data_IF_107092632354
#
_entry.id   IF_107092632354
#
_cell.length_a   1.000
_cell.length_b   1.000
_cell.length_c   1.000
_cell.angle_alpha   90.00
_cell.angle_beta   90.00
_cell.angle_gamma   90.00
#
_symmetry.space_group_name_H-M   'P 1'
#
loop_
_entity.id
_entity.type
_entity.pdbx_description
1 polymer ?
#
# COMPACT_ATOMS: atom_id res chain seq x y z
N UNK A 1 17.82 10.26 -3.38
CA UNK A 1 17.70 10.57 -1.44
C UNK A 1 17.65 8.94 -0.90
N UNK A 2 18.16 8.96 0.29
CA UNK A 2 18.26 7.62 0.40
C UNK A 2 17.48 7.49 1.87
N UNK A 3 16.82 5.98 1.81
CA UNK A 3 16.23 6.06 2.79
C UNK A 3 17.39 6.01 4.01
N UNK A 4 16.55 5.85 5.52
CA UNK A 4 16.91 6.21 6.93
C UNK A 4 16.48 5.09 7.92
N UNK A 5 17.11 4.59 8.40
CA UNK A 5 17.29 3.69 9.68
C UNK A 5 18.02 2.48 9.56
N UNK A 6 18.32 1.38 10.83
CA UNK A 6 19.08 0.54 10.86
C UNK A 6 18.17 -0.68 11.12
N UNK A 7 17.13 -0.62 11.16
CA UNK A 7 15.93 -1.95 11.42
C UNK A 7 15.22 -1.52 10.02
N UNK A 8 14.19 -2.92 10.06
CA UNK A 8 12.93 -2.79 9.27
C UNK A 8 12.21 -1.94 9.29
N UNK A 9 11.78 -1.91 10.09
CA UNK A 9 11.02 -0.69 11.19
C UNK A 9 11.22 0.62 11.29
N UNK A 10 12.30 1.02 11.72
CA UNK A 10 12.55 2.36 10.93
C UNK A 10 12.72 2.44 9.45
N UNK A 11 13.12 1.88 8.63
CA UNK A 11 13.25 1.89 7.47
C UNK A 11 11.56 2.02 6.75
N UNK A 12 10.65 0.87 7.22
CA UNK A 12 9.50 1.30 6.42
C UNK A 12 8.62 2.42 7.05
N UNK A 13 9.43 3.12 8.67
CA UNK A 13 8.75 4.13 9.16
C UNK A 13 9.05 5.79 8.25
N UNK A 14 10.76 5.72 7.80
CA UNK A 14 10.62 6.35 6.99
C UNK A 14 10.54 6.48 5.93
N UNK A 15 10.08 5.35 5.03
CA UNK A 15 9.57 5.13 3.82
C UNK A 15 8.44 5.87 3.87
N UNK A 16 7.55 5.30 4.88
CA UNK A 16 6.13 6.13 4.86
C UNK A 16 6.27 7.86 5.02
N UNK A 17 6.83 8.51 5.89
CA UNK A 17 7.38 9.62 6.20
C UNK A 17 7.49 10.12 4.84
N UNK A 18 8.41 10.17 4.32
CA UNK A 18 8.86 10.69 3.14
C UNK A 18 7.87 10.72 1.98
N UNK A 19 7.15 9.81 1.47
CA UNK A 19 6.62 9.08 0.97
C UNK A 19 4.73 10.07 1.31
N UNK A 20 4.70 10.54 2.67
CA UNK A 20 3.82 11.53 2.91
C UNK A 20 4.24 12.71 3.05
N UNK A 21 5.38 13.02 2.40
CA UNK A 21 5.95 14.51 1.72
C UNK A 21 5.64 15.05 0.63
N UNK A 22 5.79 13.76 -0.29
CA UNK A 22 5.73 13.91 -1.28
C UNK A 22 6.42 13.44 -2.18
N UNK A 23 8.02 12.49 -1.41
CA UNK A 23 8.98 12.30 -1.72
C UNK A 23 8.79 10.64 -1.99
N UNK A 24 7.98 10.17 -2.78
CA UNK A 24 8.28 8.48 -2.78
C UNK A 24 9.66 8.01 -3.03
N UNK A 25 9.94 7.31 -2.08
CA UNK A 25 11.34 6.60 -2.34
C UNK A 25 11.05 4.69 -2.03
N UNK A 26 11.71 3.91 -3.23
CA UNK A 26 11.54 2.78 -3.37
C UNK A 26 13.01 2.40 -2.19
N UNK A 27 12.34 1.56 -0.99
CA UNK A 27 13.44 0.35 -0.67
C UNK A 27 13.92 -0.09 -1.00
N UNK A 28 15.28 -0.03 -1.54
CA UNK A 28 16.22 -0.60 -2.23
C UNK A 28 16.68 -2.13 -1.10
N UNK A 29 17.08 -1.78 0.21
CA UNK A 29 17.30 -2.63 1.12
C UNK A 29 16.65 -3.54 1.55
N UNK A 30 15.48 -3.57 1.57
CA UNK A 30 13.99 -4.65 1.85
C UNK A 30 13.31 -4.90 0.45
N UNK A 31 14.00 -4.36 -0.79
CA UNK A 31 12.87 -4.35 -1.97
C UNK A 31 11.51 -4.29 -1.80
N UNK A 32 11.31 -3.06 -1.19
CA UNK A 32 9.96 -2.76 -0.95
C UNK A 32 9.40 -1.21 -1.48
N UNK A 33 8.34 -1.42 -2.42
CA UNK A 33 7.44 -0.04 -2.98
C UNK A 33 7.07 0.74 -1.90
N UNK A 34 6.85 1.76 -1.71
CA UNK A 34 6.09 2.69 -1.17
C UNK A 34 4.15 2.26 -1.74
N UNK A 35 3.32 2.56 -0.80
CA UNK A 35 1.92 2.14 -0.52
C UNK A 35 1.23 2.09 -2.16
N UNK A 36 1.59 3.18 -2.36
CA UNK A 36 1.18 3.37 -3.88
C UNK A 36 1.78 3.15 -5.12
N UNK A 37 3.14 2.53 -4.63
CA UNK A 37 4.02 2.08 -5.78
C UNK A 37 4.55 3.66 -6.28
N UNK A 38 4.16 4.59 -6.05
CA UNK A 38 4.57 6.20 -6.86
C UNK A 38 6.15 5.96 -6.96
N UNK A 39 7.18 5.38 -5.91
CA UNK A 39 8.69 5.43 -5.93
C UNK A 39 8.59 4.67 -7.28
N UNK A 40 7.99 4.10 -8.57
CA UNK A 40 8.42 3.60 -9.45
C UNK A 40 7.55 3.85 -10.57
N UNK A 41 6.04 4.01 -10.10
CA UNK A 41 5.50 4.93 -11.08
C UNK A 41 4.60 6.03 -10.30
N UNK A 42 5.52 7.39 -11.05
CA UNK A 42 5.03 8.62 -10.54
C UNK A 42 3.55 9.41 -10.89
N UNK A 43 2.84 8.68 -11.57
CA UNK A 43 1.43 9.55 -12.26
C UNK A 43 0.77 8.33 -10.90
N UNK A 44 1.15 6.86 -10.29
CA UNK A 44 0.16 6.86 -9.28
C UNK A 44 0.49 7.50 -7.76
N UNK A 45 0.84 8.47 -7.29
CA UNK A 45 1.34 9.08 -6.47
C UNK A 45 -0.43 10.15 -5.89
N UNK A 46 -0.59 9.42 -4.68
CA UNK A 46 -1.75 9.34 -4.18
C UNK A 46 -1.88 11.38 -3.69
N UNK A 47 -3.02 11.57 -3.61
CA UNK A 47 -3.36 13.18 -3.04
C UNK A 47 -2.68 13.31 -1.34
N UNK A 48 -1.75 14.13 -0.52
CA UNK A 48 -1.69 14.29 0.08
C UNK A 48 -2.51 13.82 1.53
N UNK A 49 -3.64 14.58 1.40
CA UNK A 49 -4.98 13.88 2.20
C UNK A 49 -4.87 12.00 2.64
N UNK A 50 -5.31 11.79 1.56
CA UNK A 50 -5.39 10.08 1.53
C UNK A 50 -3.95 9.66 1.76
N UNK A 51 -2.58 9.92 1.75
CA UNK A 51 -1.31 9.38 2.24
C UNK A 51 -1.36 9.98 3.59
N UNK A 52 -1.37 10.89 4.18
CA UNK A 52 -1.65 11.32 5.89
C UNK A 52 -2.58 10.33 6.19
N UNK A 53 -3.74 10.02 5.55
CA UNK A 53 -4.53 8.70 6.05
C UNK A 53 -4.14 7.50 6.46
N UNK A 54 -3.45 7.20 5.31
CA UNK A 54 -2.71 5.54 5.26
C UNK A 54 -1.56 5.55 6.45
N UNK A 55 -1.31 6.75 6.67
CA UNK A 55 -0.05 6.69 7.89
C UNK A 55 -0.94 6.27 8.81
N UNK A 56 -1.78 7.48 9.42
CA UNK A 56 -2.84 7.12 10.79
C UNK A 56 -3.37 6.28 10.76
N UNK A 57 -3.83 5.15 9.12
CA UNK A 57 -3.87 3.55 9.61
C UNK A 57 -2.77 2.96 10.26
N UNK A 58 -1.60 3.19 9.59
CA UNK A 58 -0.60 2.34 10.18
C UNK A 58 -0.27 2.65 11.83
N UNK A 59 -0.41 3.86 11.87
CA UNK A 59 -0.08 4.12 13.45
C UNK A 59 -1.06 3.55 14.06
N UNK A 60 -2.25 3.34 13.93
CA UNK A 60 -3.69 2.90 14.70
C UNK A 60 -3.15 0.86 14.43
N UNK A 61 -2.87 0.31 13.87
CA UNK A 61 -2.53 -0.69 13.14
C UNK A 61 -1.46 -1.17 14.67
N UNK A 62 -0.01 -0.31 14.30
CA UNK A 62 0.88 -1.03 15.40
C UNK A 62 0.78 -1.04 16.28
N UNK A 63 -0.44 0.00 16.78
CA UNK A 63 -1.08 0.33 18.89
C UNK A 63 -1.63 -1.04 18.98
N UNK A 64 -2.63 -2.04 18.25
CA UNK A 64 -3.44 -2.88 18.78
C UNK A 64 -2.30 -4.24 19.02
N UNK A 65 -2.43 -4.70 20.05
CA UNK A 65 -2.14 -5.83 20.55
C UNK A 65 -2.49 -7.57 19.30
N UNK A 66 -1.25 -7.94 19.38
CA UNK A 66 -1.74 -8.99 18.10
C UNK A 66 -3.07 -9.91 18.51
N UNK A 67 -4.04 -9.75 18.34
CA UNK A 67 -4.92 -10.58 17.89
C UNK A 67 -4.58 -11.87 17.41
N UNK A 68 -4.47 -13.38 17.72
CA UNK A 68 -4.86 -14.19 16.77
C UNK A 68 -5.94 -14.50 15.88
N UNK A 69 -7.25 -14.15 16.29
CA UNK A 69 -8.73 -14.07 15.72
C UNK A 69 -8.83 -13.39 14.59
N UNK A 70 -7.72 -11.58 15.00
CA UNK A 70 -7.78 -10.44 13.83
C UNK A 70 -6.21 -10.24 13.55
N UNK A 71 -6.23 -10.88 11.95
CA UNK A 71 -4.60 -10.74 11.74
C UNK A 71 -4.40 -9.88 11.46
N UNK A 72 -3.37 -9.60 11.55
CA UNK A 72 -1.88 -8.14 11.10
C UNK A 72 -2.04 -7.13 10.38
N UNK A 73 -3.66 -7.43 9.52
CA UNK A 73 -4.00 -6.32 8.76
C UNK A 73 -5.07 -5.79 9.14
N UNK A 74 -5.37 -4.50 9.45
CA UNK A 74 -6.34 -4.20 9.70
C UNK A 74 -7.17 -3.90 8.63
N UNK A 75 -8.85 -4.00 8.45
CA UNK A 75 -9.27 -4.48 7.07
C UNK A 75 -9.20 -2.77 6.41
N UNK A 76 -9.32 -1.89 7.30
CA UNK A 76 -8.89 -0.17 6.52
C UNK A 76 -7.32 -0.18 5.71
N UNK A 77 -6.19 -0.73 6.52
CA UNK A 77 -5.17 -0.82 6.46
C UNK A 77 -5.13 -1.44 4.85
N UNK A 78 -5.74 -3.33 4.71
CA UNK A 78 -5.79 -3.44 3.19
C UNK A 78 -6.73 -3.07 2.05
N UNK A 79 -7.74 -2.31 2.75
CA UNK A 79 -9.04 -1.93 2.04
C UNK A 79 -8.18 -0.59 1.23
N UNK A 80 -7.38 -0.03 1.92
CA UNK A 80 -6.65 1.39 1.07
C UNK A 80 -5.20 0.58 0.10
N UNK A 81 -4.55 0.04 0.95
CA UNK A 81 -3.50 -0.97 -0.15
C UNK A 81 -4.07 -1.65 -1.55
N UNK A 82 -5.15 -2.23 -1.55
CA UNK A 82 -5.94 -2.81 -2.60
C UNK A 82 -6.70 -1.97 -3.14
N UNK A 83 -6.95 -1.01 -3.05
CA UNK A 83 -7.41 0.71 -3.73
C UNK A 83 -6.41 1.12 -4.61
N UNK A 84 -5.01 1.57 -4.08
CA UNK A 84 -3.59 1.65 -4.07
C UNK A 84 -3.50 0.83 -5.35
N UNK A 85 -3.58 -0.29 -5.48
CA UNK A 85 -2.98 -1.31 -5.98
C UNK A 85 -4.04 -1.19 -7.39
N UNK A 86 -5.01 -1.48 -7.11
CA UNK A 86 -5.92 -1.20 -8.12
C UNK A 86 -6.02 0.21 -9.15
N UNK A 87 -6.10 1.14 -8.78
CA UNK A 87 -5.63 2.19 -9.13
C UNK A 87 -4.53 2.31 -10.18
N UNK A 88 -3.12 1.97 -10.01
CA UNK A 88 -1.86 1.60 -10.12
C UNK A 88 -2.04 0.58 -11.46
N UNK A 89 -3.34 -0.41 -11.64
CA UNK A 89 -3.24 -1.22 -12.47
C UNK A 89 -3.93 -1.29 -13.18
N UNK A 90 -5.04 0.10 -13.37
CA UNK A 90 -5.97 0.39 -14.44
C UNK A 90 -5.50 1.49 -15.00
N UNK A 91 -4.24 2.00 -14.62
CA UNK A 91 -3.26 2.87 -15.55
C UNK A 91 -2.27 1.87 -16.17
N UNK A 92 -1.57 1.35 -15.99
CA UNK A 92 -0.76 0.36 -16.60
C UNK A 92 -1.01 -0.51 -17.22
N UNK A 93 -2.84 -0.90 -17.06
CA UNK A 93 -3.47 -1.65 -18.29
C UNK A 93 -4.61 -1.28 -18.38
N UNK A 94 -4.40 0.19 -19.41
CA UNK A 94 -5.85 0.81 -19.82
C UNK A 94 -6.70 -0.15 -20.52
N UNK A 95 -6.34 -1.32 -20.79
CA UNK A 95 -7.81 -1.86 -21.70
C UNK A 95 -7.95 -2.73 -21.51
N UNK A 96 -8.04 -3.06 -20.17
CA UNK A 96 -8.18 -4.44 -19.18
C UNK A 96 -8.98 -4.00 -18.04
N UNK A 97 -10.21 -5.05 -17.76
CA UNK A 97 -10.73 -4.53 -16.71
C UNK A 97 -10.38 -5.18 -15.84
N UNK A 98 -9.89 -4.48 -14.50
CA UNK A 98 -8.79 -4.97 -13.56
C UNK A 98 -9.63 -5.46 -12.06
N UNK A 99 -10.08 -7.17 -11.60
CA UNK A 99 -11.05 -7.46 -10.83
C UNK A 99 -9.79 -7.80 -9.61
N UNK A 100 -10.26 -7.22 -8.25
CA UNK A 100 -9.44 -7.89 -7.31
C UNK A 100 -10.44 -8.43 -6.48
N UNK A 101 -10.29 -9.68 -5.94
CA UNK A 101 -10.92 -10.79 -5.09
C UNK A 101 -9.78 -11.37 -4.11
N UNK A 102 -10.65 -11.35 -3.05
CA UNK A 102 -10.46 -12.73 -1.77
C UNK A 102 -10.08 -13.78 -2.11
N UNK A 103 -10.23 -14.14 -3.32
CA UNK A 103 -10.28 -15.56 -3.63
C UNK A 103 -11.31 -16.50 -3.98
N UNK A 104 -12.28 -16.09 -3.29
CA UNK A 104 -13.76 -16.62 -3.53
C UNK A 104 -14.35 -15.95 -5.15
N UNK A 105 -13.81 -17.50 -5.86
CA UNK A 105 -14.23 -17.05 -6.92
C UNK A 105 -15.48 -17.62 -7.60
N UNK A 106 -16.25 -18.14 -6.74
CA UNK A 106 -17.51 -18.97 -6.51
C UNK A 106 -19.16 -18.46 -7.60
N UNK A 107 -18.56 -16.81 -7.56
CA UNK A 107 -19.64 -16.13 -8.44
C UNK A 107 -19.18 -15.78 -9.48
N UNK A 108 -17.95 -16.10 -10.25
CA UNK A 108 -17.84 -15.55 -11.78
C UNK A 108 -18.08 -15.97 -12.45
N UNK A 109 -19.49 -15.96 -13.19
CA UNK A 109 -19.93 -17.17 -14.86
C UNK A 109 -19.17 -16.45 -15.48
N UNK A 110 -18.79 -15.12 -15.74
CA UNK A 110 -17.91 -15.10 -16.79
C UNK A 110 -16.23 -15.19 -17.60
N UNK A 111 -15.92 -15.91 -16.45
CA UNK A 111 -14.61 -16.60 -16.69
C UNK A 111 -14.27 -17.55 -17.70
N UNK A 112 -15.38 -18.67 -17.81
CA UNK A 112 -15.95 -20.17 -18.55
C UNK A 112 -16.44 -19.62 -19.98
#
# INVERSE_FOLDING_TARGET
MELKGDTYKERCDNQLEEWVRGNPIHNSIDEECCPDFSCCSPESLQPEEIRKTFQEVCKKADKEEFNPDHHPYDDAKMGMLMSFMGGMLSHECPDKNIHITDGDMSERKDLN
#
